data_IF_068097351836
#
_entry.id   IF_068097351836
#
_cell.length_a   1.000
_cell.length_b   1.000
_cell.length_c   1.000
_cell.angle_alpha   90.00
_cell.angle_beta   90.00
_cell.angle_gamma   90.00
#
_symmetry.space_group_name_H-M   'P 1'
#
loop_
_entity.id
_entity.type
_entity.pdbx_description
1 polymer ?
#
# COMPACT_ATOMS: atom_id res chain seq x y z
N UNK A 1 -46.80 4.60 -24.26
CA UNK A 1 -46.25 5.47 -23.07
C UNK A 1 -44.96 4.83 -22.53
N UNK A 2 -43.98 4.39 -22.99
CA UNK A 2 -42.30 4.26 -22.70
C UNK A 2 -41.34 4.25 -23.30
N UNK A 3 -41.37 5.00 -24.35
CA UNK A 3 -40.35 5.54 -25.46
C UNK A 3 -39.79 6.33 -25.20
N UNK A 4 -40.06 7.48 -23.86
CA UNK A 4 -39.67 8.51 -23.11
C UNK A 4 -38.51 8.61 -22.39
N UNK A 5 -37.93 7.20 -21.83
CA UNK A 5 -37.47 6.98 -21.02
C UNK A 5 -36.36 6.06 -20.71
N UNK A 6 -35.88 6.07 -22.01
CA UNK A 6 -34.58 5.34 -22.56
C UNK A 6 -33.77 6.23 -22.75
N UNK A 7 -33.17 6.61 -21.50
CA UNK A 7 -31.78 7.08 -21.03
C UNK A 7 -30.91 7.14 -22.57
N UNK A 8 -30.61 8.35 -22.96
CA UNK A 8 -30.13 8.75 -24.27
C UNK A 8 -28.69 9.13 -23.27
N UNK A 9 -28.14 8.40 -22.65
CA UNK A 9 -26.87 8.24 -21.95
C UNK A 9 -25.61 7.26 -21.93
N UNK A 10 -26.13 6.30 -22.03
CA UNK A 10 -25.64 5.28 -22.76
C UNK A 10 -24.49 4.81 -23.53
N UNK A 11 -24.54 5.61 -24.82
CA UNK A 11 -23.90 5.03 -26.04
C UNK A 11 -22.76 6.65 -26.03
N UNK A 12 -22.14 6.78 -25.59
CA UNK A 12 -21.33 8.01 -26.08
C UNK A 12 -19.97 7.81 -25.75
N UNK A 13 -19.53 6.51 -25.54
CA UNK A 13 -18.22 6.36 -25.35
C UNK A 13 -17.98 4.63 -25.40
N UNK A 14 -19.26 4.02 -26.07
CA UNK A 14 -19.29 2.66 -26.19
C UNK A 14 -17.96 2.52 -27.33
N UNK A 15 -17.69 3.33 -28.29
CA UNK A 15 -16.36 2.58 -29.03
C UNK A 15 -14.96 2.57 -28.10
N UNK A 16 -14.79 3.49 -27.02
CA UNK A 16 -13.91 3.27 -26.33
C UNK A 16 -13.75 2.48 -25.26
N UNK A 17 -14.70 2.18 -24.69
CA UNK A 17 -14.73 1.92 -23.22
C UNK A 17 -14.21 0.44 -23.34
N UNK A 18 -14.04 -0.28 -24.06
CA UNK A 18 -13.84 -2.19 -24.33
C UNK A 18 -12.45 -2.07 -24.82
N UNK A 19 -11.88 -0.79 -25.17
CA UNK A 19 -10.55 -1.32 -25.57
C UNK A 19 -9.33 -1.09 -24.86
N UNK A 20 -8.29 -1.68 -25.20
CA UNK A 20 -7.24 -2.04 -23.94
C UNK A 20 -6.81 -0.54 -23.65
N UNK A 21 -6.41 -0.48 -22.04
CA UNK A 21 -5.94 0.95 -22.17
C UNK A 21 -4.55 1.02 -22.66
N UNK A 22 -4.26 2.03 -23.46
CA UNK A 22 -2.75 2.11 -23.78
C UNK A 22 -1.70 2.18 -22.84
N UNK A 23 -0.52 1.83 -23.12
CA UNK A 23 0.57 1.83 -22.19
C UNK A 23 1.26 2.12 -23.31
N UNK A 24 2.01 3.74 -22.71
CA UNK A 24 3.57 3.87 -23.80
C UNK A 24 4.53 2.44 -23.94
N UNK A 25 4.78 2.60 -25.24
CA UNK A 25 6.36 1.83 -25.23
C UNK A 25 8.07 2.42 -24.75
N UNK A 26 7.43 3.90 -24.65
CA UNK A 26 9.05 4.04 -24.79
C UNK A 26 9.15 5.32 -23.18
N UNK A 27 7.84 5.85 -22.89
CA UNK A 27 7.24 6.63 -21.31
C UNK A 27 6.91 5.15 -20.40
N UNK A 28 7.44 4.64 -19.88
CA UNK A 28 7.43 3.54 -19.01
C UNK A 28 6.78 3.85 -17.95
N UNK A 29 5.29 3.49 -16.96
CA UNK A 29 4.82 4.32 -15.86
C UNK A 29 5.75 4.04 -14.73
N UNK A 30 5.26 5.56 -13.86
CA UNK A 30 6.18 5.02 -12.40
C UNK A 30 5.93 4.00 -11.85
N UNK A 31 6.87 3.93 -11.10
CA UNK A 31 6.58 3.23 -9.92
C UNK A 31 5.96 3.64 -8.92
N UNK A 32 5.32 2.00 -7.88
CA UNK A 32 4.07 2.65 -7.08
C UNK A 32 4.41 3.38 -6.01
N UNK A 33 5.42 2.92 -5.27
CA UNK A 33 6.46 3.36 -4.37
C UNK A 33 7.50 4.93 -4.73
N UNK A 34 7.11 5.00 -5.88
CA UNK A 34 7.83 6.53 -6.38
C UNK A 34 6.22 7.51 -6.56
N UNK A 35 5.26 7.02 -6.45
CA UNK A 35 4.12 7.75 -6.92
C UNK A 35 4.22 7.69 -5.30
N UNK A 36 4.12 7.19 -4.01
CA UNK A 36 3.64 7.89 -2.80
C UNK A 36 4.66 8.34 -2.25
N UNK A 37 5.73 9.18 -2.96
CA UNK A 37 6.91 10.43 -2.65
C UNK A 37 5.87 11.42 -2.80
N UNK A 38 5.22 11.62 -3.85
CA UNK A 38 4.48 12.53 -3.84
C UNK A 38 3.40 13.27 -2.73
N UNK A 39 2.71 11.92 -2.09
CA UNK A 39 2.16 12.40 -0.55
C UNK A 39 2.95 12.17 0.67
N UNK A 40 4.40 12.88 0.77
CA UNK A 40 5.50 12.49 1.36
C UNK A 40 5.78 13.98 2.18
N UNK A 41 4.86 14.75 2.79
CA UNK A 41 4.99 16.43 3.04
C UNK A 41 6.21 16.48 3.57
N UNK A 42 6.66 15.41 4.66
CA UNK A 42 8.05 15.53 5.57
C UNK A 42 9.28 14.29 4.78
N UNK A 43 9.14 14.30 4.07
CA UNK A 43 10.17 13.63 3.56
C UNK A 43 11.41 14.30 2.96
N UNK A 44 10.89 15.59 2.88
CA UNK A 44 11.94 16.66 2.27
C UNK A 44 12.86 17.67 3.77
N UNK A 45 12.08 16.98 4.97
CA UNK A 45 12.97 17.31 6.34
C UNK A 45 13.85 17.03 6.87
N UNK A 46 15.13 17.22 6.48
CA UNK A 46 16.18 16.38 7.49
C UNK A 46 15.72 15.72 8.85
N UNK A 47 16.18 14.47 8.86
CA UNK A 47 16.03 13.73 9.91
C UNK A 47 14.94 12.73 10.37
N UNK A 48 13.85 13.10 9.01
CA UNK A 48 12.52 12.37 9.11
C UNK A 48 13.04 11.21 9.08
N UNK A 49 13.77 10.68 8.32
CA UNK A 49 14.18 8.96 8.48
C UNK A 49 14.57 8.50 9.65
N UNK A 50 15.54 9.19 10.37
CA UNK A 50 16.33 8.81 11.74
C UNK A 50 14.61 8.90 12.47
N UNK A 51 14.12 9.74 12.54
CA UNK A 51 12.83 9.79 13.74
C UNK A 51 11.92 8.78 13.04
N UNK A 52 11.69 7.80 11.94
CA UNK A 52 10.77 6.49 11.35
C UNK A 52 11.57 5.67 12.28
N UNK A 53 13.22 5.71 12.37
CA UNK A 53 13.57 4.66 12.49
C UNK A 53 13.68 4.45 14.13
N UNK A 54 14.00 5.86 14.59
CA UNK A 54 13.91 5.58 16.54
C UNK A 54 12.62 5.25 16.95
N UNK A 55 11.29 5.62 16.15
CA UNK A 55 10.10 5.51 16.69
C UNK A 55 9.75 4.01 16.55
N UNK A 56 10.73 3.26 15.28
CA UNK A 56 10.57 1.71 15.56
C UNK A 56 11.58 1.04 15.92
N UNK A 57 12.44 1.42 16.30
CA UNK A 57 13.51 0.45 17.31
C UNK A 57 13.12 0.54 19.06
N UNK A 58 12.00 1.95 19.42
CA UNK A 58 11.42 1.75 20.63
C UNK A 58 10.06 0.86 20.55
N UNK A 59 9.66 0.76 19.33
CA UNK A 59 8.29 -0.01 19.02
C UNK A 59 9.03 -1.85 19.32
N UNK A 60 9.77 -1.92 18.79
CA UNK A 60 10.50 -3.23 18.88
C UNK A 60 10.77 -3.26 20.27
N UNK A 61 11.92 -2.52 21.26
CA UNK A 61 12.26 -3.11 22.51
C UNK A 61 10.70 -2.93 23.19
N UNK A 62 9.68 -2.00 23.34
CA UNK A 62 8.32 -2.39 23.95
C UNK A 62 7.40 -3.80 23.51
N UNK A 63 7.61 -3.98 21.81
CA UNK A 63 7.21 -5.74 21.36
C UNK A 63 7.92 -6.64 22.84
N UNK A 64 9.29 -6.71 22.33
CA UNK A 64 9.94 -7.95 23.25
C UNK A 64 9.95 -7.52 24.58
N UNK A 65 9.39 -6.47 25.46
CA UNK A 65 9.49 -6.45 27.16
C UNK A 65 7.96 -6.85 26.79
N UNK A 66 6.91 -6.76 26.07
CA UNK A 66 5.69 -7.49 26.58
C UNK A 66 5.34 -8.95 25.68
N UNK A 67 6.33 -9.42 25.04
CA UNK A 67 6.40 -10.91 24.94
C UNK A 67 6.35 -11.74 26.38
N UNK A 68 5.10 -12.30 26.79
CA UNK A 68 5.34 -13.14 28.22
C UNK A 68 5.84 -14.27 27.85
N UNK A 69 7.11 -14.38 28.13
CA UNK A 69 8.05 -15.45 28.41
C UNK A 69 7.65 -16.71 28.22
N UNK A 70 7.68 -17.44 26.84
CA UNK A 70 7.21 -18.90 26.33
C UNK A 70 8.42 -19.43 26.94
N UNK A 71 8.31 -19.94 28.13
CA UNK A 71 9.09 -20.93 29.26
C UNK A 71 8.94 -22.15 27.60
N UNK A 72 10.40 -22.36 27.15
CA UNK A 72 10.91 -23.64 26.66
C UNK A 72 11.12 -24.47 27.99
N UNK A 73 9.98 -24.97 27.94
CA UNK A 73 10.14 -26.56 28.66
C UNK A 73 10.59 -27.66 27.30
N UNK A 74 11.72 -27.45 26.76
CA UNK A 74 11.98 -28.90 26.18
C UNK A 74 11.84 -30.03 26.93
N UNK A 75 10.63 -31.29 27.44
CA UNK A 75 10.87 -31.78 28.17
C UNK A 75 11.48 -32.87 28.00
N UNK A 76 13.05 -32.98 28.90
CA UNK A 76 13.88 -33.80 29.17
C UNK A 76 13.19 -35.13 29.52
N UNK A 77 13.06 -36.05 28.28
CA UNK A 77 12.33 -37.42 28.11
C UNK A 77 13.56 -38.26 28.19
N UNK A 78 14.36 -38.37 29.10
CA UNK A 78 15.15 -39.98 29.62
C UNK A 78 14.45 -40.45 30.72
N UNK A 79 14.13 -41.66 29.85
CA UNK A 79 13.90 -42.92 30.29
C UNK A 79 13.40 -43.61 29.41
#
# INVERSE_FOLDING_TARGET
>A
MSDIYNIKTTNKYEDIIHLQHPTSANHPQMPIEDRAAQFSPFAALTGHEEAIRETQRRMEERFRKMEPGNGEKTGENEE
#
